data_IF_006754589115
#
_entry.id   IF_006754589115
#
_cell.length_a   1.000
_cell.length_b   1.000
_cell.length_c   1.000
_cell.angle_alpha   90.00
_cell.angle_beta   90.00
_cell.angle_gamma   90.00
#
_symmetry.space_group_name_H-M   'P 1'
#
loop_
_entity.id
_entity.type
_entity.pdbx_description
1 polymer ?
#
# COMPACT_ATOMS: atom_id res chain seq x y z
N UNK A 1 -13.08 -10.64 -7.05
CA UNK A 1 -13.36 -10.12 -5.27
C UNK A 1 -13.19 -11.62 -5.14
N UNK A 2 -11.31 -12.26 -4.59
CA UNK A 2 -11.35 -13.24 -3.99
C UNK A 2 -12.30 -13.74 -2.84
N UNK A 3 -12.83 -14.92 -3.03
CA UNK A 3 -13.35 -16.02 -2.43
C UNK A 3 -13.18 -16.24 -1.03
N UNK A 4 -11.77 -16.07 -1.14
CA UNK A 4 -10.81 -16.34 0.03
C UNK A 4 -10.55 -15.27 0.55
N UNK A 5 -9.64 -15.43 2.26
CA UNK A 5 -9.15 -14.44 3.46
C UNK A 5 -8.11 -13.70 2.13
N UNK A 6 -8.06 -12.08 3.25
CA UNK A 6 -7.08 -11.41 3.11
C UNK A 6 -6.07 -11.64 3.67
N UNK A 7 -4.75 -10.50 3.27
CA UNK A 7 -4.01 -10.76 3.84
C UNK A 7 -3.97 -10.77 5.36
N UNK A 8 -2.75 -11.10 6.16
CA UNK A 8 -2.50 -11.16 7.22
C UNK A 8 -2.55 -9.65 7.58
N UNK A 9 -2.25 -8.60 6.86
CA UNK A 9 -2.60 -7.43 7.20
C UNK A 9 -3.62 -6.62 6.96
N UNK A 10 -4.58 -7.54 6.36
CA UNK A 10 -5.98 -7.10 6.41
C UNK A 10 -6.99 -7.78 7.55
N UNK A 11 -6.45 -8.44 8.63
CA UNK A 11 -7.15 -8.39 9.56
C UNK A 11 -7.54 -7.41 10.78
N UNK A 12 -8.85 -6.96 11.09
CA UNK A 12 -9.31 -5.66 11.67
C UNK A 12 -8.90 -4.54 10.94
N UNK A 13 -8.91 -4.62 9.52
CA UNK A 13 -8.63 -3.52 8.62
C UNK A 13 -10.03 -2.85 8.86
N UNK A 14 -11.19 -3.17 8.27
CA UNK A 14 -12.66 -2.52 8.49
C UNK A 14 -13.00 -1.73 9.95
N UNK A 15 -12.46 -2.53 11.17
CA UNK A 15 -12.23 -1.74 12.48
C UNK A 15 -11.41 -0.52 12.70
N UNK A 16 -10.17 -0.77 12.33
CA UNK A 16 -9.07 0.01 12.15
C UNK A 16 -9.67 1.48 11.35
N UNK A 17 -10.08 1.41 9.83
CA UNK A 17 -10.84 1.99 8.85
C UNK A 17 -11.77 2.91 9.84
N UNK A 18 -12.83 2.53 10.74
CA UNK A 18 -13.83 3.05 11.27
C UNK A 18 -13.02 3.81 12.56
N UNK A 19 -12.00 3.80 13.53
CA UNK A 19 -11.42 4.62 14.43
C UNK A 19 -10.47 5.14 13.55
N UNK A 20 -9.90 5.54 12.89
CA UNK A 20 -8.65 5.67 11.88
C UNK A 20 -8.73 6.93 11.05
N UNK A 21 -9.67 6.25 10.13
CA UNK A 21 -9.96 6.64 8.56
C UNK A 21 -10.22 8.46 8.75
N UNK A 22 -9.53 9.00 8.00
CA UNK A 22 -9.43 10.44 7.58
C UNK A 22 -9.48 11.32 8.97
N UNK A 23 -9.25 10.20 9.93
CA UNK A 23 -8.89 11.16 11.56
C UNK A 23 -7.32 11.82 11.39
N UNK A 24 -7.95 13.30 11.20
CA UNK A 24 -6.71 14.79 11.26
C UNK A 24 -7.04 15.24 12.27
N UNK A 25 -6.40 15.80 13.38
CA UNK A 25 -6.61 17.35 14.24
C UNK A 25 -5.69 17.95 13.56
N UNK A 26 -5.49 18.10 12.38
CA UNK A 26 -4.41 19.15 12.01
C UNK A 26 -5.30 19.73 10.50
N UNK A 27 -5.61 21.30 9.82
CA UNK A 27 -6.17 21.53 8.58
C UNK A 27 -5.77 20.53 7.41
N UNK A 28 -5.99 19.89 6.43
CA UNK A 28 -6.07 19.19 5.42
C UNK A 28 -6.89 20.10 4.46
N UNK A 29 -6.10 20.20 3.61
CA UNK A 29 -7.07 20.56 2.20
C UNK A 29 -6.39 19.49 0.92
N UNK A 30 -7.50 19.03 0.36
CA UNK A 30 -7.00 18.45 -0.83
C UNK A 30 -8.21 18.49 -1.92
N UNK A 31 -7.18 18.98 -3.22
CA UNK A 31 -8.32 18.35 -4.70
C UNK A 31 -7.52 17.75 -5.45
N UNK A 32 -8.40 16.75 -5.96
CA UNK A 32 -8.19 15.44 -6.55
C UNK A 32 -8.95 15.34 -8.12
N UNK A 33 -8.56 15.26 -9.25
CA UNK A 33 -8.84 15.11 -10.80
C UNK A 33 -8.58 13.80 -10.80
N UNK A 34 -9.53 13.03 -11.35
CA UNK A 34 -9.41 11.89 -12.10
C UNK A 34 -9.94 11.75 -13.80
N UNK A 35 -9.26 11.45 -14.97
CA UNK A 35 -9.65 11.16 -16.30
C UNK A 35 -9.43 9.73 -16.30
N UNK A 36 -9.49 9.15 -17.78
CA UNK A 36 -9.39 7.67 -17.64
C UNK A 36 -8.15 6.89 -17.76
N UNK A 37 -7.90 6.45 -16.55
CA UNK A 37 -6.90 5.59 -15.82
C UNK A 37 -5.74 6.64 -15.46
N UNK A 38 -6.02 7.85 -15.32
CA UNK A 38 -4.96 8.81 -14.23
C UNK A 38 -5.25 9.30 -13.18
N UNK A 39 -5.73 9.38 -12.00
CA UNK A 39 -5.69 10.22 -11.03
C UNK A 39 -4.64 11.07 -10.48
N UNK A 40 -4.89 12.17 -9.86
CA UNK A 40 -3.76 13.37 -9.25
C UNK A 40 -4.54 13.88 -8.41
N UNK A 41 -3.59 13.78 -7.39
CA UNK A 41 -4.32 14.29 -6.37
C UNK A 41 -3.23 15.44 -5.20
N UNK A 42 -3.40 16.58 -5.60
CA UNK A 42 -2.70 17.50 -4.69
C UNK A 42 -3.34 17.90 -3.26
N UNK A 43 -2.40 17.57 -2.23
CA UNK A 43 -3.12 17.99 -0.65
C UNK A 43 -1.51 18.89 0.19
N UNK A 44 -2.55 19.73 1.07
CA UNK A 44 -1.53 20.57 1.72
C UNK A 44 -2.22 19.98 3.24
N UNK A 45 -1.10 20.27 4.17
CA UNK A 45 -1.40 19.60 5.70
C UNK A 45 -1.18 21.14 6.45
N UNK A 46 -1.48 21.89 7.49
CA UNK A 46 -1.06 22.76 8.34
C UNK A 46 -0.62 21.86 9.49
N UNK A 47 0.78 21.19 9.51
CA UNK A 47 1.01 20.30 10.74
C UNK A 47 2.05 21.98 11.50
N UNK A 48 1.57 21.89 12.87
CA UNK A 48 2.54 22.44 13.61
C UNK A 48 3.18 24.25 13.63
N UNK A 49 1.73 24.46 12.68
CA UNK A 49 2.16 26.00 12.07
C UNK A 49 3.38 25.93 10.65
N UNK A 50 3.80 24.98 9.97
CA UNK A 50 4.04 24.83 8.93
C UNK A 50 3.23 23.78 8.00
N UNK A 51 3.48 24.35 6.61
CA UNK A 51 2.43 24.05 5.38
C UNK A 51 3.22 22.91 4.94
N UNK A 52 3.20 21.81 4.85
CA UNK A 52 3.83 20.69 3.94
C UNK A 52 2.21 20.23 2.95
N UNK A 53 2.69 19.71 1.63
CA UNK A 53 2.44 20.25 0.71
C UNK A 53 2.79 18.58 -0.39
N UNK A 54 2.01 17.63 -0.11
CA UNK A 54 1.73 16.52 -1.59
C UNK A 54 1.43 16.42 -2.39
N UNK A 55 1.83 16.11 -3.81
CA UNK A 55 1.67 15.78 -5.02
C UNK A 55 1.31 14.17 -5.33
N UNK A 56 0.03 13.80 -5.26
CA UNK A 56 0.20 12.05 -5.87
C UNK A 56 -0.50 12.14 -6.81
N UNK A 57 0.10 11.02 -7.65
CA UNK A 57 -0.38 10.41 -8.98
C UNK A 57 -0.42 9.02 -9.15
N UNK A 58 -1.75 9.04 -9.41
CA UNK A 58 -1.88 7.32 -9.87
C UNK A 58 -2.30 6.71 -11.15
N UNK A 59 -1.58 6.05 -11.93
CA UNK A 59 -1.78 5.68 -12.88
C UNK A 59 -1.98 3.85 -13.22
N UNK A 60 -3.23 3.81 -13.80
CA UNK A 60 -4.09 2.38 -13.43
C UNK A 60 -4.39 2.29 -15.20
N UNK A 61 -3.52 1.02 -15.77
CA UNK A 61 -3.82 0.42 -16.64
C UNK A 61 -3.78 -1.08 -16.83
N UNK A 62 -5.15 -1.59 -17.48
CA UNK A 62 -5.04 -2.83 -17.22
C UNK A 62 -4.90 -3.62 -15.63
N UNK A 63 -3.83 -4.36 -15.60
CA UNK A 63 -3.54 -4.81 -14.35
C UNK A 63 -2.52 -4.12 -14.12
N UNK A 64 -1.84 -3.41 -14.14
CA UNK A 64 -0.67 -2.66 -13.70
C UNK A 64 -1.43 -1.26 -13.42
N UNK A 65 -1.07 -0.74 -12.19
CA UNK A 65 -0.93 0.23 -11.24
C UNK A 65 0.40 1.50 -10.95
N UNK A 66 0.88 2.33 -11.05
CA UNK A 66 1.59 3.23 -11.00
C UNK A 66 1.09 4.28 -9.82
N UNK A 67 1.91 4.36 -8.77
CA UNK A 67 1.89 5.34 -7.76
C UNK A 67 2.86 6.05 -7.88
N UNK A 68 2.81 7.22 -7.96
CA UNK A 68 3.54 8.30 -7.71
C UNK A 68 3.17 9.57 -6.62
N UNK A 69 4.33 9.86 -5.80
CA UNK A 69 4.36 11.18 -4.50
C UNK A 69 5.54 11.54 -4.40
N UNK A 70 5.31 12.69 -4.73
CA UNK A 70 6.67 13.86 -3.72
C UNK A 70 5.63 14.72 -2.80
N UNK A 71 6.60 15.28 -2.01
CA UNK A 71 5.92 15.85 -0.62
C UNK A 71 7.08 17.05 -0.67
N UNK A 72 6.55 18.23 -0.01
CA UNK A 72 7.33 19.79 -0.14
C UNK A 72 8.69 19.00 0.80
N UNK A 73 8.65 18.54 1.56
CA UNK A 73 10.00 17.72 2.35
C UNK A 73 11.07 16.90 1.43
N UNK A 74 10.90 17.14 -0.08
CA UNK A 74 11.80 16.50 -0.88
C UNK A 74 11.90 14.86 -0.98
N UNK A 75 10.67 14.06 -0.41
CA UNK A 75 10.57 13.13 -0.26
C UNK A 75 9.47 12.52 -1.97
N UNK A 76 10.21 11.32 -2.24
CA UNK A 76 9.92 11.06 -3.57
C UNK A 76 9.88 9.35 -3.55
N UNK A 77 7.88 8.99 -3.55
CA UNK A 77 7.27 7.69 -3.13
C UNK A 77 7.31 7.43 -4.55
N UNK A 78 7.88 6.22 -5.19
CA UNK A 78 7.55 5.53 -6.81
C UNK A 78 6.73 3.96 -5.86
N UNK A 79 5.66 3.72 -6.44
CA UNK A 79 5.24 2.20 -6.15
C UNK A 79 4.73 1.60 -7.50
N UNK A 80 4.84 0.27 -7.96
CA UNK A 80 4.79 0.07 -9.04
C UNK A 80 3.98 -1.45 -8.35
N UNK A 81 2.70 -1.57 -9.10
CA UNK A 81 2.06 -2.80 -8.67
C UNK A 81 1.09 -3.29 -9.83
N UNK A 82 2.21 -4.52 -9.79
CA UNK A 82 1.55 -5.61 -11.24
C UNK A 82 0.50 -6.68 -10.60
N UNK A 83 -0.85 -6.51 -10.90
CA UNK A 83 -1.88 -7.94 -10.89
C UNK A 83 -1.75 -8.94 -11.52
N UNK A 84 -2.14 -10.12 -11.03
CA UNK A 84 -2.59 -11.30 -12.38
C UNK A 84 -1.11 -11.90 -13.03
N UNK A 85 -0.17 -11.48 -12.62
CA UNK A 85 1.02 -12.46 -13.17
C UNK A 85 0.86 -13.75 -13.53
N UNK A 86 0.02 -14.16 -12.63
CA UNK A 86 -0.32 -15.48 -12.40
C UNK A 86 -0.99 -15.07 -11.94
N UNK A 87 -2.32 -16.35 -12.08
CA UNK A 87 -4.06 -16.06 -11.67
C UNK A 87 -3.74 -16.02 -10.08
N UNK A 88 -4.54 -14.99 -9.81
CA UNK A 88 -4.61 -14.47 -8.12
C UNK A 88 -3.43 -14.05 -7.40
N UNK A 89 -2.57 -13.65 -8.03
CA UNK A 89 -0.83 -13.52 -7.40
C UNK A 89 -1.02 -11.69 -7.78
N UNK A 90 -0.33 -10.97 -6.89
CA UNK A 90 -0.23 -9.53 -7.29
C UNK A 90 1.37 -9.27 -6.55
N UNK A 91 2.24 -8.71 -7.24
CA UNK A 91 3.49 -8.38 -6.89
C UNK A 91 3.08 -6.80 -7.14
N UNK A 92 4.18 -6.02 -5.87
CA UNK A 92 4.17 -4.06 -5.13
C UNK A 92 5.86 -4.09 -4.96
N UNK A 93 6.57 -3.52 -6.03
CA UNK A 93 7.74 -2.38 -5.58
C UNK A 93 7.57 -1.47 -5.34
N UNK A 94 7.97 -0.83 -4.19
CA UNK A 94 7.83 0.42 -3.71
C UNK A 94 9.90 1.09 -3.12
N UNK A 95 9.85 2.29 -3.39
CA UNK A 95 10.88 2.80 -3.33
C UNK A 95 10.65 4.34 -3.20
N UNK A 96 11.46 4.66 -2.15
CA UNK A 96 11.49 6.62 -1.67
C UNK A 96 12.89 7.16 -1.94
N UNK A 97 12.59 8.02 -2.67
CA UNK A 97 14.24 9.19 -2.40
C UNK A 97 13.73 10.29 -1.64
N UNK A 98 15.20 10.93 -1.16
CA UNK A 98 16.47 10.47 -1.22
C UNK A 98 17.18 9.22 -0.76
N UNK A 99 16.08 8.69 0.08
CA UNK A 99 16.70 7.28 1.05
C UNK A 99 16.45 6.02 0.12
N UNK A 100 17.54 6.09 -0.71
CA UNK A 100 17.76 4.83 -1.28
C UNK A 100 17.32 3.41 -0.50
N UNK A 101 17.39 2.99 1.08
CA UNK A 101 17.57 1.91 1.39
C UNK A 101 15.75 1.61 1.76
N UNK A 102 15.10 2.35 1.75
CA UNK A 102 13.43 2.34 1.57
C UNK A 102 12.67 1.55 0.76
N UNK A 103 13.96 0.99 -0.44
CA UNK A 103 13.58 0.02 -1.49
C UNK A 103 12.28 -1.54 -0.47
N UNK A 104 11.14 -1.72 -1.16
CA UNK A 104 10.51 -2.95 -0.80
C UNK A 104 9.95 -3.42 -1.94
N UNK A 105 9.62 -4.99 -1.80
CA UNK A 105 8.98 -5.35 -2.95
C UNK A 105 8.22 -6.96 -2.14
N UNK A 106 7.22 -6.61 -2.71
CA UNK A 106 5.97 -7.40 -2.10
C UNK A 106 5.83 -8.55 -2.76
N UNK A 107 5.12 -9.63 -2.46
CA UNK A 107 4.76 -11.32 -3.51
C UNK A 107 3.67 -11.65 -2.60
N UNK A 108 1.95 -11.19 -3.31
CA UNK A 108 0.63 -11.63 -2.63
C UNK A 108 -0.25 -12.42 -3.58
N UNK A 109 -0.47 -13.70 -2.72
CA UNK A 109 -0.67 -14.45 -3.42
C UNK A 109 -2.24 -15.20 -2.44
N UNK A 110 -3.40 -15.03 -3.53
CA UNK A 110 -4.47 -14.81 -2.88
C UNK A 110 -5.39 -16.80 -3.51
N UNK A 111 -5.61 -17.08 -2.68
CA UNK A 111 -6.01 -18.66 -3.14
C UNK A 111 -7.64 -18.38 -2.18
N UNK A 112 -8.78 -19.38 -2.65
CA UNK A 112 -9.91 -19.22 -2.22
C UNK A 112 -9.95 -19.85 -0.89
N UNK A 113 -9.50 -20.26 0.08
CA UNK A 113 -9.78 -20.22 0.90
C UNK A 113 -8.11 -20.24 2.51
N UNK A 114 -7.15 -19.54 1.07
CA UNK A 114 -5.61 -19.38 1.84
C UNK A 114 -5.08 -17.53 1.24
N UNK A 115 -4.34 -17.14 1.98
CA UNK A 115 -3.95 -15.47 1.43
C UNK A 115 -2.11 -15.84 1.64
N UNK A 116 -1.18 -15.79 1.44
CA UNK A 116 -0.19 -15.54 1.53
C UNK A 116 0.78 -14.54 0.66
N UNK A 117 1.34 -13.67 2.16
CA UNK A 117 2.07 -12.76 1.92
C UNK A 117 3.96 -12.82 1.77
N UNK A 118 4.31 -12.22 1.00
CA UNK A 118 6.05 -12.00 1.59
C UNK A 118 6.35 -11.01 1.05
N UNK A 119 7.36 -10.24 1.73
CA UNK A 119 8.07 -9.31 1.64
C UNK A 119 9.65 -8.70 1.77
N UNK A 120 10.68 -8.45 0.92
CA UNK A 120 11.71 -7.99 1.27
C UNK A 120 11.90 -7.03 1.03
N UNK A 121 12.53 -6.27 2.07
CA UNK A 121 12.97 -4.79 2.60
C UNK A 121 14.71 -4.72 1.64
N UNK A 122 14.41 -3.97 0.59
CA UNK A 122 15.69 -3.74 -0.44
C UNK A 122 16.90 -2.87 0.55
N UNK A 123 17.32 -2.65 1.93
CA UNK A 123 18.44 -1.94 2.49
C UNK A 123 19.55 -2.44 3.09
N UNK A 124 20.39 -2.06 4.07
CA UNK A 124 21.45 -2.32 4.11
C UNK A 124 21.39 -3.52 5.33
N UNK A 125 19.83 -3.59 5.93
CA UNK A 125 20.02 -4.95 6.95
C UNK A 125 18.28 -5.63 6.06
N UNK A 126 18.45 -6.41 5.04
CA UNK A 126 17.33 -6.65 4.46
C UNK A 126 16.55 -7.59 5.63
N UNK A 127 14.85 -7.17 5.78
CA UNK A 127 14.30 -7.60 6.70
C UNK A 127 13.32 -8.53 5.36
N UNK A 128 13.45 -9.67 5.63
CA UNK A 128 11.94 -10.36 4.83
C UNK A 128 10.98 -10.82 5.98
N UNK A 129 9.58 -10.65 5.52
CA UNK A 129 8.49 -11.03 6.06
C UNK A 129 7.77 -11.18 5.64
N UNK A 130 7.11 -12.78 6.17
CA UNK A 130 6.78 -13.70 5.29
C UNK A 130 5.36 -13.98 6.21
N UNK A 131 3.84 -13.74 5.56
CA UNK A 131 2.60 -13.82 6.47
C UNK A 131 1.27 -14.92 5.46
N UNK A 132 0.84 -15.82 6.61
CA UNK A 132 -0.21 -16.75 5.57
C UNK A 132 -1.05 -16.41 6.61
N UNK A 133 -2.39 -16.36 5.93
CA UNK A 133 -4.03 -16.35 6.35
C UNK A 133 -4.31 -17.54 5.67
N UNK A 134 -5.47 -18.05 6.32
CA UNK A 134 -6.15 -19.39 6.25
C UNK A 134 -7.78 -19.52 6.87
N UNK A 135 -8.51 -19.06 5.75
CA UNK A 135 -9.95 -18.43 6.33
C UNK A 135 -11.28 -18.54 5.39
N UNK A 136 -12.46 -18.74 5.84
CA UNK A 136 -13.52 -18.65 5.25
C UNK A 136 -14.19 -16.98 5.06
N UNK A 137 -15.37 -16.84 4.01
CA UNK A 137 -16.09 -16.11 4.48
C UNK A 137 -16.28 -15.22 6.33
N UNK A 138 -15.98 -15.98 7.15
CA UNK A 138 -16.43 -15.93 8.26
C UNK A 138 -15.29 -15.72 9.57
N UNK A 139 -14.33 -16.85 9.27
CA UNK A 139 -13.27 -17.15 9.98
C UNK A 139 -12.39 -16.55 9.62
N UNK A 140 -10.79 -15.78 9.83
CA UNK A 140 -9.58 -16.01 9.49
C UNK A 140 -8.96 -16.28 10.38
N UNK A 141 -8.03 -17.20 10.23
CA UNK A 141 -6.73 -16.61 11.24
C UNK A 141 -5.22 -16.74 10.50
N UNK A 142 -4.66 -16.35 10.99
CA UNK A 142 -3.34 -15.77 9.92
C UNK A 142 -1.90 -16.03 11.31
N UNK A 143 -0.88 -16.17 10.57
CA UNK A 143 0.70 -15.79 10.93
C UNK A 143 1.45 -15.27 10.56
N UNK A 144 2.58 -14.40 11.04
CA UNK A 144 3.30 -13.23 10.37
C UNK A 144 4.63 -13.27 11.07
N UNK A 145 5.55 -13.64 10.03
CA UNK A 145 7.12 -14.17 10.59
C UNK A 145 8.24 -12.52 10.17
N UNK A 146 9.03 -12.08 10.67
CA UNK A 146 10.14 -11.85 10.06
C UNK A 146 11.23 -12.27 10.32
N UNK A 147 12.28 -11.75 9.49
CA UNK A 147 13.88 -12.25 9.46
C UNK A 147 14.28 -11.08 8.86
#
# INVERSE_FOLDING_TARGET
MSKGPGLFSDIGRRAREILYKDYICERKFSISTQTNGLAIAASTLLKEGLPIGDVAAQYKYNNVVIDFKVDTLSNIAAMFSLSDILPSTRSIASIKLPDYNTGKFELQYFHEHAGIGSSVSLNKHPVIDVSATIGTSNTVLGVEGGY
#
